data_IF_832908262366
#
_entry.id   IF_832908262366
#
_cell.length_a   1.000
_cell.length_b   1.000
_cell.length_c   1.000
_cell.angle_alpha   90.00
_cell.angle_beta   90.00
_cell.angle_gamma   90.00
#
_symmetry.space_group_name_H-M   'P 1'
#
loop_
_entity.id
_entity.type
_entity.pdbx_description
1 polymer ?
#
# COMPACT_ATOMS: atom_id res chain seq x y z
N UNK A 1 23.95 -62.24 -5.29
CA UNK A 1 24.27 -60.65 -6.12
C UNK A 1 22.96 -59.78 -6.33
N UNK A 2 23.22 -58.79 -5.32
CA UNK A 2 23.82 -56.75 -5.73
C UNK A 2 23.10 -56.44 -6.28
N UNK A 3 22.57 -55.08 -5.34
CA UNK A 3 21.96 -53.96 -6.30
C UNK A 3 20.29 -54.31 -6.33
N UNK A 4 19.45 -52.35 -5.10
CA UNK A 4 20.10 -51.54 -5.42
C UNK A 4 19.13 -50.65 -6.01
N UNK A 5 18.39 -49.99 -5.70
CA UNK A 5 17.99 -48.51 -6.38
C UNK A 5 16.41 -48.21 -6.44
N UNK A 6 15.97 -46.96 -5.72
CA UNK A 6 15.36 -45.73 -6.21
C UNK A 6 14.06 -46.22 -6.83
N UNK A 7 13.14 -45.23 -6.68
CA UNK A 7 12.59 -44.05 -5.80
C UNK A 7 12.03 -43.10 -6.82
N UNK A 8 11.44 -42.48 -7.12
CA UNK A 8 10.28 -41.59 -7.35
C UNK A 8 8.98 -41.15 -7.79
N UNK A 9 8.85 -39.86 -6.70
CA UNK A 9 7.62 -38.74 -6.37
C UNK A 9 7.51 -38.77 -7.97
N UNK A 10 6.48 -38.57 -8.17
CA UNK A 10 6.26 -37.39 -9.83
C UNK A 10 5.11 -36.30 -8.83
N UNK A 11 6.08 -34.99 -8.96
CA UNK A 11 6.04 -33.99 -8.61
C UNK A 11 5.62 -33.35 -10.41
N UNK A 12 4.02 -33.60 -10.16
CA UNK A 12 3.69 -32.25 -11.48
C UNK A 12 4.27 -30.76 -11.30
N UNK A 13 5.24 -30.11 -12.50
CA UNK A 13 6.04 -29.18 -12.36
C UNK A 13 4.56 -28.31 -12.96
N UNK A 14 4.60 -27.33 -12.27
CA UNK A 14 3.35 -26.07 -13.57
C UNK A 14 4.44 -25.70 -14.31
N UNK A 15 4.00 -25.79 -15.65
CA UNK A 15 4.44 -24.82 -16.75
C UNK A 15 4.71 -23.51 -16.48
N UNK A 16 5.50 -23.10 -16.12
CA UNK A 16 5.96 -21.70 -16.08
C UNK A 16 6.25 -21.15 -17.20
N UNK A 17 5.70 -20.40 -18.47
CA UNK A 17 6.15 -19.73 -19.41
C UNK A 17 8.22 -19.23 -19.20
N UNK A 18 8.62 -19.40 -20.44
CA UNK A 18 9.93 -19.00 -19.81
C UNK A 18 9.41 -17.37 -19.91
N UNK A 19 10.57 -16.68 -19.09
CA UNK A 19 10.20 -15.02 -18.61
C UNK A 19 10.97 -14.60 -20.15
N UNK A 20 10.41 -13.50 -20.32
CA UNK A 20 10.82 -12.42 -21.86
C UNK A 20 12.20 -12.42 -21.76
N UNK A 21 13.50 -12.79 -22.39
CA UNK A 21 15.11 -12.64 -22.57
C UNK A 21 15.27 -10.92 -22.50
N UNK A 22 14.29 -9.94 -21.99
CA UNK A 22 14.56 -8.39 -21.87
C UNK A 22 14.51 -7.84 -20.87
N UNK A 23 14.39 -8.64 -19.78
CA UNK A 23 13.95 -7.67 -18.70
C UNK A 23 15.45 -7.59 -17.58
N UNK A 24 15.99 -6.71 -17.80
CA UNK A 24 17.33 -6.07 -16.90
C UNK A 24 16.96 -6.42 -15.33
N UNK A 25 18.64 -7.04 -14.71
CA UNK A 25 18.34 -7.32 -12.96
C UNK A 25 17.85 -6.33 -12.58
N UNK A 26 18.07 -4.60 -12.72
CA UNK A 26 17.62 -3.64 -12.36
C UNK A 26 15.80 -3.50 -12.14
N UNK A 27 15.65 -4.03 -13.01
CA UNK A 27 13.90 -4.12 -12.80
C UNK A 27 13.30 -4.93 -12.24
N UNK A 28 13.70 -6.31 -11.38
CA UNK A 28 13.62 -7.14 -10.31
C UNK A 28 13.89 -6.11 -9.06
N UNK A 29 14.83 -5.08 -9.01
CA UNK A 29 15.14 -4.44 -7.63
C UNK A 29 14.03 -3.32 -7.59
N UNK A 30 13.61 -2.89 -8.21
CA UNK A 30 12.77 -1.48 -8.67
C UNK A 30 11.39 -2.53 -7.84
N UNK A 31 11.06 -3.94 -7.84
CA UNK A 31 9.41 -3.68 -7.09
C UNK A 31 9.46 -4.19 -5.63
N UNK A 32 11.02 -4.30 -5.11
CA UNK A 32 11.28 -4.16 -3.60
C UNK A 32 11.92 -3.55 -2.73
N UNK A 33 11.74 -2.00 -3.12
CA UNK A 33 12.64 -1.47 -2.03
C UNK A 33 12.06 -1.00 -0.74
N UNK A 34 12.17 -1.54 0.05
CA UNK A 34 12.09 -1.13 1.45
C UNK A 34 12.49 0.55 1.86
N UNK A 35 11.11 1.52 2.39
CA UNK A 35 11.18 2.80 2.84
C UNK A 35 11.82 3.19 3.51
N UNK A 36 13.15 4.60 2.96
CA UNK A 36 14.05 5.06 3.99
C UNK A 36 14.03 5.36 5.77
N UNK A 37 15.25 4.95 5.84
CA UNK A 37 14.91 5.33 7.67
C UNK A 37 15.60 6.91 7.54
N UNK A 38 15.16 7.78 8.85
CA UNK A 38 15.83 9.11 8.85
C UNK A 38 16.91 9.09 8.94
N UNK A 39 17.36 10.15 8.33
CA UNK A 39 18.84 10.66 8.74
C UNK A 39 19.49 11.76 7.36
N UNK A 40 18.28 12.00 6.54
CA UNK A 40 19.05 12.37 5.18
C UNK A 40 17.73 13.79 5.19
N UNK A 41 18.67 15.15 5.27
CA UNK A 41 17.70 16.36 4.35
C UNK A 41 16.69 16.65 3.46
N UNK A 42 16.98 15.16 2.52
CA UNK A 42 16.09 14.94 1.35
C UNK A 42 15.52 13.61 1.88
N UNK A 43 14.04 13.72 1.64
CA UNK A 43 13.36 12.32 1.60
C UNK A 43 13.05 12.01 -0.25
N UNK A 44 13.73 10.87 -0.35
CA UNK A 44 13.75 10.40 -1.70
C UNK A 44 12.21 10.77 -2.52
N UNK A 45 11.99 10.57 -3.56
CA UNK A 45 10.91 10.47 -4.31
C UNK A 45 10.51 8.96 -4.32
N UNK A 46 8.75 9.13 -4.16
CA UNK A 46 8.55 7.53 -4.08
C UNK A 46 8.81 7.02 -5.42
N UNK A 47 8.72 5.99 -5.10
CA UNK A 47 9.02 4.98 -6.19
C UNK A 47 8.04 5.53 -7.83
N UNK A 48 8.52 5.24 -8.78
CA UNK A 48 7.58 5.18 -10.17
C UNK A 48 6.54 4.75 -10.12
N UNK A 49 6.65 3.62 -9.67
CA UNK A 49 5.55 2.15 -9.75
C UNK A 49 5.51 1.35 -8.66
N UNK A 50 4.17 1.75 -8.05
CA UNK A 50 4.29 0.54 -6.83
C UNK A 50 2.93 0.04 -6.93
N UNK A 51 2.86 -1.54 -6.48
CA UNK A 51 2.01 -2.49 -6.55
C UNK A 51 1.82 -3.09 -5.08
N UNK A 52 0.67 -3.22 -4.82
CA UNK A 52 -0.08 -3.48 -3.77
C UNK A 52 -1.16 -4.91 -4.27
N UNK A 53 -1.27 -5.97 -4.11
CA UNK A 53 -2.25 -6.69 -4.01
C UNK A 53 -2.88 -7.40 -2.81
N UNK A 54 -4.54 -7.41 -2.83
CA UNK A 54 -5.60 -7.99 -1.81
C UNK A 54 -4.76 -9.19 -1.35
N UNK A 55 -5.23 -9.77 -0.36
CA UNK A 55 -4.52 -11.17 0.44
C UNK A 55 -5.28 -12.48 -0.46
N UNK A 56 -6.04 -12.35 -1.25
CA UNK A 56 -6.40 -13.24 -2.52
C UNK A 56 -6.08 -12.69 -3.20
N UNK A 57 -5.45 -12.14 -3.52
CA UNK A 57 -5.00 -11.57 -5.29
C UNK A 57 -5.88 -11.53 -6.11
N UNK A 58 -7.20 -11.11 -5.40
CA UNK A 58 -8.36 -10.48 -6.76
C UNK A 58 -7.86 -9.31 -6.45
N UNK A 59 -7.46 -8.21 -6.10
CA UNK A 59 -7.42 -6.61 -6.34
C UNK A 59 -6.02 -6.84 -6.50
N UNK A 60 -5.56 -5.91 -7.23
CA UNK A 60 -4.35 -4.90 -7.74
C UNK A 60 -4.69 -3.67 -7.80
N UNK A 61 -3.95 -2.82 -6.73
CA UNK A 61 -3.83 -1.12 -6.71
C UNK A 61 -2.55 -1.27 -7.41
N UNK A 62 -2.09 -0.24 -8.23
CA UNK A 62 -1.03 0.52 -9.13
C UNK A 62 -1.17 1.83 -8.68
N UNK A 63 -0.17 2.38 -8.14
CA UNK A 63 0.17 3.47 -7.75
C UNK A 63 1.20 4.48 -8.95
N UNK A 64 1.16 4.91 -9.52
CA UNK A 64 2.59 5.78 -10.42
C UNK A 64 2.89 6.81 -10.69
N UNK A 65 3.67 7.48 -10.28
CA UNK A 65 3.81 9.11 -10.00
C UNK A 65 4.49 9.69 -11.67
N UNK A 66 3.16 10.27 -11.90
CA UNK A 66 3.54 10.79 -12.96
C UNK A 66 3.99 12.54 -12.58
N UNK A 67 4.42 12.84 -13.73
CA UNK A 67 4.77 14.42 -13.80
C UNK A 67 3.72 15.33 -14.90
N UNK A 68 2.90 15.73 -13.96
CA UNK A 68 2.47 17.00 -15.04
C UNK A 68 2.55 18.08 -15.95
N UNK A 69 2.21 18.91 -16.73
CA UNK A 69 2.95 19.74 -18.14
C UNK A 69 3.45 20.70 -17.07
N UNK A 70 2.91 21.18 -15.88
CA UNK A 70 3.10 22.08 -15.10
C UNK A 70 4.56 22.16 -14.13
N UNK A 71 5.12 20.63 -14.49
CA UNK A 71 6.32 20.33 -13.76
C UNK A 71 5.77 19.33 -12.64
N UNK A 72 4.60 19.30 -11.95
CA UNK A 72 4.01 18.79 -10.44
C UNK A 72 3.87 17.54 -10.32
N UNK A 73 5.07 17.23 -9.53
CA UNK A 73 4.44 15.52 -9.92
C UNK A 73 3.22 15.04 -8.96
N UNK A 74 2.44 13.90 -8.98
CA UNK A 74 0.88 13.82 -8.96
C UNK A 74 1.27 12.23 -8.84
N UNK A 75 0.32 11.50 -8.16
CA UNK A 75 0.36 9.67 -8.01
C UNK A 75 -1.31 9.73 -8.62
N UNK A 76 -0.93 8.96 -9.50
CA UNK A 76 -2.38 8.02 -10.57
C UNK A 76 -2.55 6.92 -9.61
N UNK A 77 -4.03 6.31 -8.98
CA UNK A 77 -4.23 5.17 -8.39
C UNK A 77 -4.95 4.51 -9.52
N UNK A 78 -4.69 3.52 -9.72
CA UNK A 78 -5.64 2.52 -10.58
C UNK A 78 -5.61 1.29 -9.92
N UNK A 79 -7.01 0.75 -9.75
CA UNK A 79 -7.67 -0.88 -9.06
C UNK A 79 -8.00 -1.58 -10.58
N UNK A 80 -7.44 -2.94 -10.43
CA UNK A 80 -7.55 -3.88 -11.10
C UNK A 80 -7.93 -5.01 -10.37
N UNK A 81 -9.51 -5.84 -11.08
CA UNK A 81 -9.77 -6.89 -10.53
C UNK A 81 -9.08 -7.89 -11.70
N UNK A 82 -8.86 -9.28 -10.78
CA UNK A 82 -8.46 -10.51 -11.73
C UNK A 82 -9.77 -11.34 -12.14
N UNK A 83 -9.97 -11.63 -13.30
CA UNK A 83 -11.33 -12.15 -14.14
C UNK A 83 -10.40 -13.47 -14.85
N UNK A 84 -10.48 -14.02 -13.78
CA UNK A 84 -9.86 -15.47 -14.77
C UNK A 84 -8.10 -15.46 -14.87
N UNK A 85 -8.09 -15.73 -16.29
CA UNK A 85 -6.40 -15.09 -17.07
C UNK A 85 -6.01 -13.67 -16.94
N UNK A 86 -7.50 -12.59 -16.56
CA UNK A 86 -7.15 -11.36 -17.18
C UNK A 86 -7.59 -10.73 -16.33
N UNK A 87 -6.56 -9.38 -16.12
CA UNK A 87 -6.82 -8.38 -15.26
C UNK A 87 -7.64 -7.20 -15.53
N UNK A 88 -8.68 -6.59 -15.40
CA UNK A 88 -9.60 -5.03 -15.63
C UNK A 88 -9.33 -4.09 -14.76
N UNK A 89 -9.16 -3.20 -15.70
CA UNK A 89 -8.99 -2.14 -14.84
C UNK A 89 -10.11 -1.42 -13.94
N UNK A 90 -10.83 -1.46 -12.97
CA UNK A 90 -11.67 -1.27 -12.21
C UNK A 90 -12.40 0.84 -12.31
N UNK A 91 -11.25 1.02 -12.12
CA UNK A 91 -10.94 2.55 -11.74
C UNK A 91 -9.47 3.14 -12.03
N UNK A 92 -9.36 4.17 -12.75
CA UNK A 92 -8.46 4.91 -12.13
C UNK A 92 -8.03 6.74 -12.18
N UNK A 93 -7.60 7.16 -11.09
CA UNK A 93 -7.91 8.49 -10.84
C UNK A 93 -6.27 9.02 -10.40
N UNK A 94 -6.36 10.47 -10.34
CA UNK A 94 -4.73 11.48 -9.72
C UNK A 94 -5.60 11.81 -8.32
N UNK A 95 -4.49 11.42 -7.60
CA UNK A 95 -5.12 11.16 -6.31
C UNK A 95 -4.82 13.09 -5.59
N UNK A 96 -5.42 13.43 -4.94
CA UNK A 96 -5.30 14.72 -4.05
C UNK A 96 -3.54 15.33 -3.54
N UNK A 97 -2.56 13.73 -3.22
CA UNK A 97 -1.53 14.02 -2.34
C UNK A 97 -0.46 14.76 -3.14
N UNK A 98 0.19 15.63 -2.82
CA UNK A 98 1.68 15.94 -3.36
C UNK A 98 2.01 15.22 -4.19
N UNK A 99 2.86 13.92 -3.51
CA UNK A 99 3.70 12.89 -4.24
C UNK A 99 2.95 11.51 -4.26
N UNK A 100 1.48 11.19 -3.33
CA UNK A 100 1.01 10.03 -2.85
C UNK A 100 0.88 9.63 -1.68
N UNK A 101 0.44 8.59 -1.52
CA UNK A 101 0.49 7.99 -0.22
C UNK A 101 1.41 7.15 0.22
N UNK A 102 2.23 7.09 1.74
CA UNK A 102 3.70 6.59 2.12
C UNK A 102 2.92 4.87 1.79
N UNK A 103 2.19 4.58 2.58
CA UNK A 103 1.54 3.17 2.10
C UNK A 103 0.45 3.02 1.91
N UNK A 104 0.13 1.95 0.90
CA UNK A 104 -1.96 1.82 0.89
C UNK A 104 -1.98 0.46 1.08
N UNK A 105 -2.93 -0.28 1.09
CA UNK A 105 -3.68 -1.37 1.21
C UNK A 105 -5.22 -1.81 0.37
N UNK A 106 -5.39 -3.01 -0.10
CA UNK A 106 -6.13 -3.40 -1.02
C UNK A 106 -7.13 -4.46 -0.36
N UNK A 107 -8.21 -4.40 0.00
CA UNK A 107 -9.23 -5.35 0.19
C UNK A 107 -9.47 -6.84 -0.42
N UNK A 108 -9.84 -7.76 -0.58
CA UNK A 108 -10.27 -8.76 -0.84
C UNK A 108 -11.76 -7.91 -1.61
N UNK A 109 -12.41 -7.03 -1.09
CA UNK A 109 -14.17 -6.59 -1.52
C UNK A 109 -12.99 -5.08 -2.59
N UNK A 110 -12.21 -4.66 -3.18
CA UNK A 110 -11.61 -4.11 -3.79
C UNK A 110 -11.71 -2.44 -2.82
N UNK A 111 -11.75 -2.63 -1.58
CA UNK A 111 -11.69 -1.08 -0.89
C UNK A 111 -10.04 -0.55 -0.80
N UNK A 112 -9.70 0.47 -0.93
CA UNK A 112 -8.27 1.09 -1.05
C UNK A 112 -8.02 1.57 0.38
N UNK A 113 -7.24 2.02 1.16
CA UNK A 113 -6.75 2.45 2.51
C UNK A 113 -5.57 2.79 1.55
N UNK A 114 -5.35 4.30 1.39
CA UNK A 114 -3.74 5.12 1.43
C UNK A 114 -3.66 5.65 2.74
N UNK A 115 -2.52 5.49 3.43
CA UNK A 115 -1.98 6.11 4.57
C UNK A 115 -0.65 6.97 4.35
N UNK A 116 -0.93 7.88 5.04
CA UNK A 116 0.12 9.01 5.22
C UNK A 116 0.59 9.85 3.93
N UNK A 117 1.32 10.91 3.79
CA UNK A 117 1.52 11.40 3.04
C UNK A 117 3.35 11.56 2.86
N UNK A 118 4.01 10.97 1.23
CA UNK A 118 4.96 10.94 1.22
C UNK A 118 6.18 11.73 2.08
N UNK A 119 5.61 13.32 1.86
CA UNK A 119 6.22 14.58 2.05
C UNK A 119 6.51 14.64 3.36
N UNK A 120 6.13 13.58 4.14
CA UNK A 120 5.92 14.01 5.72
C UNK A 120 6.30 14.78 6.75
N UNK A 121 4.67 15.48 5.97
CA UNK A 121 3.97 16.91 7.14
C UNK A 121 2.07 16.31 7.81
N UNK A 122 2.02 17.33 8.45
CA UNK A 122 0.81 16.90 8.99
C UNK A 122 -0.20 17.29 7.30
N UNK A 123 -0.86 16.14 7.34
CA UNK A 123 -1.90 16.21 6.00
C UNK A 123 -2.91 16.22 5.84
N UNK A 124 -3.68 16.64 5.59
CA UNK A 124 -5.17 16.37 5.63
C UNK A 124 -5.74 14.98 4.85
N UNK A 125 -5.20 13.98 4.13
CA UNK A 125 -4.61 12.89 3.57
C UNK A 125 -4.09 12.12 4.27
N UNK A 126 -4.16 11.92 5.74
CA UNK A 126 -3.34 11.49 6.73
C UNK A 126 -3.87 9.87 6.38
N UNK A 127 -5.30 9.63 6.26
CA UNK A 127 -5.74 8.34 6.00
C UNK A 127 -6.76 8.64 4.63
N UNK A 128 -7.35 8.31 4.02
CA UNK A 128 -7.89 8.07 2.62
C UNK A 128 -8.53 6.67 2.61
N UNK A 129 -9.85 6.54 2.60
CA UNK A 129 -10.50 5.09 1.99
C UNK A 129 -11.05 5.13 1.09
N UNK A 130 -10.95 4.73 -0.14
CA UNK A 130 -11.54 4.89 -1.30
C UNK A 130 -12.49 3.37 -1.54
N UNK A 131 -13.46 3.61 -1.87
CA UNK A 131 -14.66 2.28 -2.05
C UNK A 131 -13.90 1.13 -3.82
N UNK A 132 -15.07 0.29 -4.12
CA UNK A 132 -14.29 -0.02 -5.25
C UNK A 132 -14.55 0.56 -6.48
N UNK A 133 -15.39 1.44 -6.28
CA UNK A 133 -15.46 2.37 -7.65
C UNK A 133 -14.59 3.48 -7.45
N UNK A 134 -13.76 3.74 -6.34
CA UNK A 134 -12.66 4.85 -6.41
C UNK A 134 -13.28 5.79 -5.66
N UNK A 135 -14.56 5.90 -5.26
CA UNK A 135 -14.98 7.02 -4.58
C UNK A 135 -14.62 6.98 -3.42
N UNK A 136 -14.33 8.20 -2.61
CA UNK A 136 -13.99 8.62 -1.25
C UNK A 136 -14.95 7.65 -0.38
N UNK A 137 -14.88 6.89 0.52
CA UNK A 137 -15.96 6.88 1.46
C UNK A 137 -15.49 7.46 3.01
N UNK A 138 -14.52 7.75 3.32
CA UNK A 138 -13.68 8.42 3.91
C UNK A 138 -12.40 9.42 3.91
N UNK A 139 -12.45 10.32 4.60
CA UNK A 139 -10.85 10.68 4.69
C UNK A 139 -10.68 11.28 6.50
N UNK A 140 -8.93 11.46 6.56
CA UNK A 140 -9.29 11.89 8.06
C UNK A 140 -7.50 12.16 7.89
N UNK A 141 -7.80 13.43 8.35
CA UNK A 141 -6.53 14.63 8.49
C UNK A 141 -5.42 14.19 9.80
N UNK A 142 -4.18 14.16 9.62
CA UNK A 142 -3.76 14.11 10.75
C UNK A 142 -4.32 14.54 12.28
N UNK A 143 -4.79 15.83 12.21
CA UNK A 143 -5.39 16.11 13.03
C UNK A 143 -6.23 15.22 14.32
N UNK A 144 -7.22 14.09 13.12
CA UNK A 144 -8.26 13.47 13.73
C UNK A 144 -7.30 12.18 14.08
N UNK A 145 -6.25 12.03 13.62
CA UNK A 145 -5.15 10.97 14.11
C UNK A 145 -4.78 11.49 15.44
N UNK A 146 -4.84 12.82 15.61
CA UNK A 146 -3.90 13.10 17.03
C UNK A 146 -5.41 13.03 17.82
N UNK A 147 -6.73 13.42 17.67
CA UNK A 147 -7.91 13.52 18.33
C UNK A 147 -7.88 11.78 18.52
N UNK A 148 -8.13 10.67 17.72
CA UNK A 148 -8.49 9.65 18.30
C UNK A 148 -7.44 9.09 19.12
N UNK A 149 -5.86 9.18 18.80
CA UNK A 149 -4.83 8.65 19.54
C UNK A 149 -5.02 9.61 21.25
N UNK A 150 -6.10 10.31 21.57
CA UNK A 150 -5.72 11.11 22.75
C UNK A 150 -4.52 11.97 23.25
N UNK A 151 -3.19 11.98 22.15
CA UNK A 151 -2.34 12.76 22.45
C UNK A 151 -2.09 13.75 21.88
N UNK A 152 -0.79 14.44 22.12
CA UNK A 152 -0.64 15.73 21.27
C UNK A 152 -0.17 15.57 19.79
N UNK A 153 0.01 16.68 19.21
CA UNK A 153 0.63 16.28 17.83
C UNK A 153 2.39 16.44 18.28
N UNK A 154 2.85 16.38 18.96
CA UNK A 154 4.48 16.30 19.07
C UNK A 154 4.55 14.43 19.88
N UNK A 155 4.06 14.51 20.38
CA UNK A 155 3.96 12.64 20.82
C UNK A 155 3.50 11.95 19.80
N UNK A 156 2.35 11.72 19.19
CA UNK A 156 2.65 11.09 17.08
C UNK A 156 3.84 11.53 16.79
N UNK A 157 4.15 12.24 16.58
CA UNK A 157 5.58 12.79 15.45
C UNK A 157 6.56 12.23 16.40
N UNK A 158 6.45 12.42 18.02
CA UNK A 158 8.50 11.84 18.12
C UNK A 158 8.20 10.27 18.17
N UNK A 159 6.87 9.59 18.14
CA UNK A 159 6.84 8.12 17.94
C UNK A 159 6.93 7.77 16.85
N UNK A 160 6.56 8.33 15.64
CA UNK A 160 6.82 8.02 14.59
C UNK A 160 7.85 7.39 13.84
N UNK A 161 7.70 6.12 13.57
CA UNK A 161 8.88 5.41 12.89
C UNK A 161 8.75 5.27 11.07
N UNK A 162 7.87 5.38 10.94
CA UNK A 162 7.26 5.45 9.24
C UNK A 162 6.30 6.91 8.77
N UNK A 163 7.36 7.92 8.55
CA UNK A 163 6.55 8.67 7.93
C UNK A 163 6.10 9.70 9.02
N UNK A 164 4.92 10.47 8.63
CA UNK A 164 4.58 11.57 9.95
C UNK A 164 3.77 11.10 11.00
N UNK A 165 3.66 9.88 11.20
CA UNK A 165 2.49 9.55 12.19
C UNK A 165 2.66 7.74 12.55
N UNK A 166 3.07 7.16 11.07
CA UNK A 166 2.79 5.61 11.95
C UNK A 166 3.66 5.13 12.04
N UNK A 167 3.68 4.41 12.97
CA UNK A 167 4.72 3.57 14.17
C UNK A 167 5.10 1.94 13.61
N UNK A 168 4.56 1.36 12.43
CA UNK A 168 4.89 -0.15 11.68
C UNK A 168 3.59 0.55 10.08
N UNK A 169 3.79 -0.90 10.18
CA UNK A 169 3.19 -1.64 9.15
C UNK A 169 1.49 -1.85 9.03
N UNK A 170 0.63 -1.39 8.93
CA UNK A 170 -0.87 -1.43 8.80
C UNK A 170 -1.13 -2.85 8.05
N UNK A 171 -1.91 -3.53 8.23
CA UNK A 171 -2.68 -5.04 8.05
C UNK A 171 -4.19 -4.82 8.00
N UNK A 172 -4.58 -5.32 7.39
CA UNK A 172 -6.00 -6.32 7.28
C UNK A 172 -6.15 -7.10 8.03
N UNK A 173 -7.14 -6.77 8.84
CA UNK A 173 -7.29 -7.79 10.02
C UNK A 173 -8.29 -9.16 9.00
N UNK A 174 -8.37 -10.28 9.84
CA UNK A 174 -8.60 -11.63 8.76
C UNK A 174 -10.39 -11.62 7.96
N UNK A 175 -10.99 -10.67 8.90
CA UNK A 175 -12.26 -10.58 8.33
C UNK A 175 -12.73 -9.65 6.75
N UNK A 176 -11.11 -8.87 6.77
CA UNK A 176 -11.53 -8.09 5.53
C UNK A 176 -12.02 -6.86 6.26
N UNK A 177 -12.84 -6.47 7.43
CA UNK A 177 -13.71 -5.17 7.33
C UNK A 177 -12.94 -4.43 7.82
N UNK A 178 -12.00 -4.52 8.67
CA UNK A 178 -10.78 -3.47 9.57
C UNK A 178 -9.47 -3.34 8.65
N UNK A 179 -8.64 -2.36 9.29
CA UNK A 179 -7.31 -1.99 9.01
C UNK A 179 -6.89 -1.94 10.00
N UNK A 180 -5.82 -2.68 10.85
CA UNK A 180 -5.00 -2.26 12.19
C UNK A 180 -3.90 -1.38 11.46
N UNK A 181 -3.44 -0.15 12.26
CA UNK A 181 -2.75 0.45 12.13
C UNK A 181 -2.09 1.07 12.93
N UNK A 182 -0.52 0.44 12.81
CA UNK A 182 0.34 0.90 14.37
C UNK A 182 0.54 2.56 13.88
N UNK A 183 0.53 3.05 15.86
CA UNK A 183 0.08 4.59 15.22
C UNK A 183 0.43 4.61 17.10
N UNK A 184 1.17 5.75 17.37
CA UNK A 184 1.76 6.38 18.68
C UNK A 184 2.08 5.05 19.50
N UNK A 185 1.77 5.20 20.64
CA UNK A 185 2.05 3.78 21.70
C UNK A 185 0.99 2.81 21.34
N UNK A 186 0.04 2.58 20.57
CA UNK A 186 -0.66 1.88 20.08
C UNK A 186 -1.50 1.52 18.56
N UNK A 187 -2.60 1.04 18.90
CA UNK A 187 -2.90 0.82 17.13
C UNK A 187 -4.32 1.67 16.76
N UNK A 188 -4.72 2.32 15.40
CA UNK A 188 -5.42 2.66 15.39
C UNK A 188 -6.19 1.79 14.92
N UNK A 189 -7.79 0.85 14.65
CA UNK A 189 -8.47 0.24 14.02
C UNK A 189 -9.58 1.36 13.32
N UNK A 190 -9.43 1.15 12.16
CA UNK A 190 -10.01 1.84 10.90
C UNK A 190 -11.34 0.62 10.46
N UNK A 191 -12.47 0.93 10.68
CA UNK A 191 -13.81 0.30 10.57
C UNK A 191 -13.56 1.05 8.94
N UNK A 192 -13.89 -0.56 8.07
CA UNK A 192 -14.22 0.07 6.88
C UNK A 192 -15.43 0.35 6.33
N UNK A 193 -16.44 -0.30 6.39
CA UNK A 193 -17.73 0.17 6.11
C UNK A 193 -18.37 1.42 6.37
N UNK A 194 -17.98 2.31 7.47
CA UNK A 194 -18.32 3.31 8.25
C UNK A 194 -16.88 3.96 8.12
N UNK A 195 -15.68 4.00 7.49
CA UNK A 195 -14.66 4.69 7.65
C UNK A 195 -14.16 5.47 9.32
N UNK A 196 -14.84 5.29 10.47
CA UNK A 196 -14.90 5.63 11.48
C UNK A 196 -13.32 5.09 12.45
N UNK A 197 -12.96 5.51 13.24
CA UNK A 197 -11.45 5.38 14.14
C UNK A 197 -11.45 5.15 15.29
N UNK A 198 -10.64 3.96 16.05
CA UNK A 198 -10.79 3.88 17.29
C UNK A 198 -9.42 3.34 17.47
N UNK A 199 -8.81 3.96 18.72
CA UNK A 199 -7.68 4.02 19.50
C UNK A 199 -7.78 2.80 20.38
#
# INVERSE_FOLDING_TARGET
MLGALMGGILAGQLAIAPLPPDLSPSDLELLSQAPPMLGRDAIPYPPLLRHEASPAGTYHLVLTLGQEATGTRRTTASLFEMRGDRCQQVWSQTLPHSYGPRLALVTDAGTVVLLDEWINVASPYAMTVLGPNGAIAAQHSFDDIVEVTGQTRAEVVEQAAQGFWLTGEPEIADDGSQVLIPAADGQITLDLATGELRF
#
